data_IF_744050669887
#
_entry.id   IF_744050669887
#
_cell.length_a   1.000
_cell.length_b   1.000
_cell.length_c   1.000
_cell.angle_alpha   90.00
_cell.angle_beta   90.00
_cell.angle_gamma   90.00
#
_symmetry.space_group_name_H-M   'P 1'
#
loop_
_entity.id
_entity.type
_entity.pdbx_description
1 polymer ?
#
# COMPACT_ATOMS: atom_id res chain seq x y z
N UNK A 1 -9.32 2.33 21.02
CA UNK A 1 -8.84 2.99 21.31
C UNK A 1 -8.88 2.97 20.82
N UNK A 2 -8.47 2.68 21.05
CA UNK A 2 -8.13 2.96 20.94
C UNK A 2 -7.65 2.28 20.76
N UNK A 3 -7.20 2.80 21.29
CA UNK A 3 -6.97 2.86 21.37
C UNK A 3 -5.77 2.54 21.45
N UNK A 4 -6.41 2.39 21.42
CA UNK A 4 -5.45 2.22 21.54
C UNK A 4 -5.37 2.85 22.55
N UNK A 5 -5.12 2.34 22.89
CA UNK A 5 -4.43 3.23 23.37
C UNK A 5 -3.52 3.88 23.44
N UNK A 6 -3.66 4.24 23.43
CA UNK A 6 -2.30 4.25 23.20
C UNK A 6 -1.68 5.70 24.21
N UNK A 7 -0.80 5.16 24.27
CA UNK A 7 0.26 6.11 25.03
C UNK A 7 -0.15 7.84 24.56
N UNK A 8 -0.66 8.73 25.16
CA UNK A 8 -0.79 9.94 23.98
C UNK A 8 0.86 10.04 23.81
N UNK A 9 0.48 10.68 22.42
CA UNK A 9 1.85 11.12 21.20
C UNK A 9 2.68 12.10 21.89
N UNK A 10 3.99 12.22 22.58
CA UNK A 10 4.41 13.55 22.64
C UNK A 10 4.10 14.39 21.55
N UNK A 11 4.54 15.77 22.56
CA UNK A 11 4.53 16.96 21.03
C UNK A 11 4.90 16.51 20.18
N UNK A 12 3.85 16.88 18.86
CA UNK A 12 4.83 16.68 17.45
C UNK A 12 4.58 15.76 17.05
N UNK A 13 4.10 13.92 18.14
CA UNK A 13 3.82 13.39 17.04
C UNK A 13 2.61 13.25 16.45
N UNK A 14 2.80 11.97 15.41
CA UNK A 14 1.19 12.19 14.73
C UNK A 14 0.28 10.82 14.97
N UNK A 15 -0.69 10.57 14.50
CA UNK A 15 -1.50 9.25 14.44
C UNK A 15 -0.43 8.70 13.46
N UNK A 16 -0.41 7.07 13.71
CA UNK A 16 0.79 5.96 12.80
C UNK A 16 -0.47 6.50 11.56
N UNK A 17 0.61 6.40 10.74
CA UNK A 17 0.36 6.72 8.70
C UNK A 17 -0.16 4.99 8.64
N UNK A 18 -1.51 5.18 7.88
CA UNK A 18 -2.31 4.48 7.09
C UNK A 18 -1.51 3.74 5.80
N UNK A 19 -1.49 2.64 6.15
CA UNK A 19 -0.67 1.99 4.82
C UNK A 19 -2.22 1.01 4.17
N UNK A 20 -2.33 1.10 3.11
CA UNK A 20 -3.01 0.13 2.49
C UNK A 20 -2.40 -1.04 1.72
N UNK A 21 -2.51 -2.40 2.07
CA UNK A 21 -1.62 -3.66 0.84
C UNK A 21 -3.01 -4.35 0.34
N UNK A 22 -2.72 -4.30 -1.09
CA UNK A 22 -3.15 -4.86 -1.78
C UNK A 22 -2.76 -6.33 -2.85
N UNK A 23 -3.27 -7.47 -2.49
CA UNK A 23 -2.30 -8.71 -3.18
C UNK A 23 -3.56 -9.99 -3.40
N UNK A 24 -3.92 -10.23 -4.45
CA UNK A 24 -4.96 -11.10 -4.65
C UNK A 24 -4.58 -12.56 -3.70
N UNK A 25 -2.98 -12.83 -3.55
CA UNK A 25 -2.91 -13.92 -2.46
C UNK A 25 -3.06 -13.97 -1.03
N UNK A 26 -4.09 -13.83 -0.45
CA UNK A 26 -4.24 -13.78 1.05
C UNK A 26 -3.16 -13.82 1.88
N UNK A 27 -2.41 -14.97 1.61
CA UNK A 27 -1.03 -14.98 3.19
C UNK A 27 0.21 -14.09 2.31
N UNK A 28 -0.10 -13.54 0.96
CA UNK A 28 0.92 -12.68 0.90
C UNK A 28 0.54 -11.10 1.31
N UNK A 29 -0.71 -10.96 1.00
CA UNK A 29 -0.98 -9.48 1.73
C UNK A 29 -0.98 -9.52 3.51
N UNK A 30 -1.47 -11.16 3.79
CA UNK A 30 -1.36 -11.52 6.00
C UNK A 30 0.52 -11.04 5.83
N UNK A 31 0.94 -11.50 5.28
CA UNK A 31 2.83 -11.20 5.38
C UNK A 31 3.11 -9.53 5.18
N UNK A 32 2.75 -9.36 4.08
CA UNK A 32 3.36 -7.86 4.20
C UNK A 32 2.56 -6.45 5.67
N UNK A 33 1.49 -7.26 5.74
CA UNK A 33 0.59 -6.41 6.83
C UNK A 33 1.24 -6.93 8.04
N UNK A 34 1.59 -8.13 8.16
CA UNK A 34 2.24 -8.12 9.45
C UNK A 34 3.44 -7.34 9.82
N UNK A 35 4.18 -7.26 8.60
CA UNK A 35 5.58 -6.86 8.99
C UNK A 35 5.74 -5.06 8.53
N UNK A 36 4.72 -4.68 8.35
CA UNK A 36 4.17 -3.32 8.38
C UNK A 36 3.61 -2.67 9.80
N UNK A 37 2.74 -3.69 10.23
CA UNK A 37 2.23 -3.72 11.64
C UNK A 37 3.17 -3.45 12.59
N UNK A 38 4.07 -4.63 12.49
CA UNK A 38 5.65 -4.33 13.24
C UNK A 38 6.19 -3.00 13.25
N UNK A 39 6.30 -2.49 12.54
CA UNK A 39 6.70 -1.42 12.30
C UNK A 39 6.34 -0.23 12.91
N UNK A 40 5.07 -0.48 13.41
CA UNK A 40 4.19 0.81 14.17
C UNK A 40 2.91 1.58 13.20
N UNK A 41 2.86 0.99 12.08
CA UNK A 41 2.07 1.63 10.84
C UNK A 41 0.67 0.96 11.19
N UNK A 42 0.05 1.65 11.09
CA UNK A 42 -2.07 0.96 10.71
C UNK A 42 -1.78 0.48 9.10
N UNK A 43 -2.49 -0.48 9.17
CA UNK A 43 -2.87 -1.32 7.92
C UNK A 43 -3.86 -1.76 7.86
N UNK A 44 -4.07 -2.05 6.22
CA UNK A 44 -5.51 -2.32 5.77
C UNK A 44 -5.29 -3.23 4.68
N UNK A 45 -5.43 -4.49 4.95
CA UNK A 45 -5.47 -5.21 3.73
C UNK A 45 -6.36 -5.54 2.77
N UNK A 46 -6.10 -6.47 1.15
CA UNK A 46 -7.60 -5.98 0.32
C UNK A 46 -6.70 -7.54 -0.49
N UNK A 47 -7.43 -8.37 -0.98
CA UNK A 47 -7.01 -9.32 -1.73
C UNK A 47 -7.80 -9.33 -2.77
N UNK A 48 -8.68 -7.84 -2.82
CA UNK A 48 -9.24 -7.50 -4.32
C UNK A 48 -9.42 -5.74 -4.89
N UNK A 49 -8.36 -5.41 -5.93
CA UNK A 49 -8.61 -4.29 -6.00
C UNK A 49 -9.57 -3.64 -5.81
N UNK A 50 -11.00 -3.98 -6.28
CA UNK A 50 -12.17 -3.28 -6.19
C UNK A 50 -12.53 -2.87 -4.64
N UNK A 51 -12.14 -4.13 -3.85
CA UNK A 51 -12.90 -3.63 -2.63
C UNK A 51 -12.15 -2.38 -2.42
N UNK A 52 -10.75 -2.62 -2.22
CA UNK A 52 -9.60 -1.37 -1.84
C UNK A 52 -10.30 0.39 -2.41
N UNK A 53 -10.90 -0.06 -3.58
CA UNK A 53 -11.53 1.30 -4.28
C UNK A 53 -12.48 1.31 -3.15
N UNK A 54 -13.72 0.57 -3.18
CA UNK A 54 -14.76 0.94 -1.97
C UNK A 54 -14.49 1.71 -0.80
N UNK A 55 -13.24 1.16 -0.30
CA UNK A 55 -12.30 1.75 1.07
C UNK A 55 -12.84 2.76 0.89
N UNK A 56 -11.84 3.58 -0.18
CA UNK A 56 -11.60 5.01 -0.72
C UNK A 56 -12.84 6.06 -1.12
N UNK A 57 -13.84 5.16 -1.61
CA UNK A 57 -14.64 5.94 -2.32
C UNK A 57 -15.73 6.29 -0.84
N UNK A 58 -16.39 4.97 -0.58
CA UNK A 58 -17.60 4.43 -0.21
C UNK A 58 -17.27 5.25 2.10
N UNK A 59 -16.44 4.26 1.95
CA UNK A 59 -15.40 4.29 3.25
C UNK A 59 -14.56 5.81 3.95
N UNK A 60 -14.35 6.56 2.69
CA UNK A 60 -13.81 7.48 3.07
C UNK A 60 -12.78 7.23 3.20
N UNK A 61 -11.72 6.59 3.31
CA UNK A 61 -10.47 5.78 3.96
C UNK A 61 -9.12 6.46 2.91
N UNK A 62 -8.73 7.34 3.51
CA UNK A 62 -6.98 7.91 2.33
C UNK A 62 -5.88 7.24 2.97
N UNK A 63 -5.58 6.33 2.70
CA UNK A 63 -4.13 5.91 3.28
C UNK A 63 -3.13 6.63 2.65
N UNK A 64 -2.34 6.92 3.71
CA UNK A 64 -0.87 7.34 3.27
C UNK A 64 0.01 7.23 2.23
N UNK A 65 -0.08 5.46 2.17
CA UNK A 65 0.57 4.87 1.24
C UNK A 65 -0.39 3.32 0.61
N UNK A 66 0.17 3.37 -0.26
CA UNK A 66 -0.63 1.94 -1.08
C UNK A 66 0.58 1.21 -1.33
N UNK A 67 0.53 -0.15 -0.68
CA UNK A 67 1.61 -1.37 -1.56
C UNK A 67 1.07 -2.63 -2.34
N UNK A 68 0.87 -2.47 -3.65
CA UNK A 68 -0.18 -2.81 -4.49
C UNK A 68 0.70 -4.11 -5.23
N UNK A 69 0.00 -5.20 -5.39
CA UNK A 69 0.72 -6.30 -6.32
C UNK A 69 0.74 -5.74 -7.52
N UNK A 70 0.97 -6.10 -8.71
CA UNK A 70 0.75 -5.86 -9.98
C UNK A 70 -0.26 -6.77 -10.99
N UNK A 71 0.14 -7.97 -10.69
CA UNK A 71 -0.69 -9.14 -11.07
C UNK A 71 -2.15 -9.45 -10.32
N UNK A 72 -3.05 -9.19 -10.53
CA UNK A 72 -4.24 -9.33 -9.47
C UNK A 72 -5.03 -10.65 -10.27
N UNK A 73 -3.72 -11.54 -10.54
CA UNK A 73 -5.03 -12.79 -11.21
C UNK A 73 -6.00 -12.11 -12.12
N UNK A 74 -7.52 -12.88 -11.71
CA UNK A 74 -8.41 -12.39 -12.86
C UNK A 74 -9.58 -11.86 -12.39
N UNK A 75 -8.42 -10.51 -11.66
CA UNK A 75 -9.48 -9.41 -11.68
C UNK A 75 -9.26 -8.42 -12.85
N UNK A 76 -10.61 -7.50 -12.83
CA UNK A 76 -10.19 -6.33 -13.69
C UNK A 76 -9.16 -5.77 -13.63
N UNK A 77 -8.51 -5.14 -12.80
CA UNK A 77 -7.94 -3.82 -12.48
C UNK A 77 -6.08 -5.13 -12.15
N UNK A 78 -5.57 -4.19 -12.96
CA UNK A 78 -3.91 -5.00 -12.62
C UNK A 78 -3.54 -3.51 -11.39
N UNK A 79 -2.12 -3.75 -10.93
CA UNK A 79 -1.58 -2.57 -9.39
C UNK A 79 -1.68 -1.44 -10.67
N UNK A 80 -1.06 -1.29 -11.51
CA UNK A 80 -1.25 0.32 -12.52
C UNK A 80 -2.50 0.55 -12.67
N UNK A 81 -3.18 -0.14 -12.68
CA UNK A 81 -4.56 0.56 -13.02
C UNK A 81 -5.36 0.62 -11.55
N UNK A 82 -4.70 0.02 -10.49
CA UNK A 82 -5.50 0.59 -9.20
C UNK A 82 -4.79 1.79 -8.61
N UNK A 83 -3.12 2.03 -9.31
CA UNK A 83 -2.52 2.98 -8.12
C UNK A 83 -3.28 4.40 -9.40
N UNK A 84 -3.82 4.37 -10.38
CA UNK A 84 -4.34 6.06 -11.23
C UNK A 84 -5.97 5.82 -11.01
N UNK A 85 -6.52 5.07 -10.42
CA UNK A 85 -7.90 4.97 -9.72
C UNK A 85 -7.52 5.76 -8.33
N UNK A 86 -6.42 4.92 -7.97
CA UNK A 86 -6.32 5.87 -6.29
C UNK A 86 -6.02 7.15 -6.25
N UNK A 87 -5.18 7.33 -7.50
CA UNK A 87 -4.89 8.69 -7.62
C UNK A 87 -5.44 9.95 -7.61
N UNK A 88 -6.85 9.66 -8.69
CA UNK A 88 -7.97 10.37 -8.77
C UNK A 88 -8.74 10.24 -7.77
N UNK A 89 -8.77 9.82 -6.41
CA UNK A 89 -9.59 9.72 -5.54
C UNK A 89 -8.92 10.50 -4.51
N UNK A 90 -7.37 10.22 -3.82
CA UNK A 90 -6.15 10.84 -3.01
C UNK A 90 -4.54 10.89 -3.88
N UNK A 91 -4.62 12.38 -4.56
CA UNK A 91 -3.35 12.29 -5.31
C UNK A 91 -1.94 12.40 -4.82
N UNK A 92 -2.06 12.64 -3.21
CA UNK A 92 -1.15 12.73 -2.61
C UNK A 92 -0.51 11.46 -1.85
N UNK A 93 -1.48 10.07 -2.41
CA UNK A 93 -1.10 9.11 -1.67
C UNK A 93 0.45 8.80 -2.40
N UNK A 94 1.53 8.03 -1.40
CA UNK A 94 2.62 7.63 -2.31
C UNK A 94 2.36 5.93 -2.79
N UNK A 95 3.01 5.35 -3.27
CA UNK A 95 3.09 3.91 -3.94
C UNK A 95 4.16 3.38 -4.53
N UNK A 96 4.30 2.38 -3.81
CA UNK A 96 4.46 0.65 -4.23
C UNK A 96 4.13 -0.60 -5.03
N UNK A 97 5.08 -1.02 -6.14
CA UNK A 97 4.29 -1.92 -7.09
C UNK A 97 5.21 -2.86 -7.09
N UNK A 98 4.45 -4.10 -6.44
CA UNK A 98 5.45 -5.71 -6.45
C UNK A 98 4.95 -6.20 -7.21
N UNK A 99 6.55 -6.89 -7.54
CA UNK A 99 5.95 -7.73 -8.49
C UNK A 99 7.50 -8.89 -8.63
N UNK A 100 6.97 -10.19 -9.29
CA UNK A 100 8.40 -11.01 -9.80
C UNK A 100 8.66 -10.47 -11.07
N UNK A 101 7.77 -10.20 -11.82
CA UNK A 101 8.36 -10.06 -13.38
C UNK A 101 7.98 -8.79 -14.02
N UNK A 102 8.06 -7.52 -12.87
CA UNK A 102 7.91 -6.38 -13.08
C UNK A 102 8.63 -5.19 -12.82
N UNK A 103 9.32 -4.44 -14.03
CA UNK A 103 9.99 -3.24 -13.80
C UNK A 103 9.90 -1.96 -13.96
N UNK A 104 10.64 -1.13 -13.86
CA UNK A 104 10.03 0.40 -13.84
C UNK A 104 9.89 0.70 -15.37
N UNK A 105 10.32 -0.13 -16.53
CA UNK A 105 10.16 0.11 -17.85
C UNK A 105 8.49 -0.31 -18.17
N UNK A 106 7.78 -0.45 -17.14
CA UNK A 106 6.18 -0.86 -17.40
C UNK A 106 5.68 0.27 -17.43
N UNK A 107 6.15 0.89 -16.75
CA UNK A 107 5.01 2.61 -16.46
C UNK A 107 5.62 3.30 -17.17
N UNK A 108 7.14 3.27 -18.05
CA UNK A 108 7.00 4.60 -19.49
C UNK A 108 5.48 4.22 -20.32
N UNK A 109 4.61 3.51 -20.65
CA UNK A 109 3.64 3.31 -21.06
C UNK A 109 2.07 3.35 -20.52
N UNK A 110 2.01 3.98 -19.23
CA UNK A 110 1.35 4.17 -18.34
C UNK A 110 1.46 5.27 -17.58
N UNK A 111 -0.04 5.72 -17.09
CA UNK A 111 -0.20 6.96 -16.26
C UNK A 111 -0.06 6.95 -15.33
N UNK A 112 0.02 5.43 -14.64
CA UNK A 112 0.52 5.28 -12.75
C UNK A 112 1.43 6.24 -12.58
N UNK A 113 1.48 7.02 -11.43
CA UNK A 113 2.80 7.33 -10.62
C UNK A 113 2.89 6.09 -9.49
N UNK A 114 4.45 5.69 -10.08
CA UNK A 114 4.40 4.39 -8.85
C UNK A 114 5.41 4.99 -8.67
N UNK A 115 6.09 5.34 -7.37
CA UNK A 115 7.65 5.80 -6.34
C UNK A 115 8.37 4.80 -6.25
N UNK A 116 8.31 3.83 -5.93
CA UNK A 116 8.74 2.77 -5.54
C UNK A 116 8.50 1.56 -6.21
N UNK A 117 9.77 0.67 -6.92
CA UNK A 117 9.16 -1.35 -7.14
C UNK A 117 9.85 -1.72 -6.25
N UNK A 118 9.30 -2.75 -6.12
CA UNK A 118 9.81 -3.73 -5.29
C UNK A 118 9.69 -5.66 -5.99
N UNK A 119 10.59 -5.76 -6.15
CA UNK A 119 10.57 -7.36 -6.81
C UNK A 119 10.24 -8.30 -5.55
N UNK A 120 9.48 -9.30 -6.02
CA UNK A 120 9.15 -10.37 -5.17
C UNK A 120 10.00 -11.70 -5.25
N UNK A 121 10.66 -12.65 -5.00
CA UNK A 121 10.24 -12.27 -3.25
C UNK A 121 11.18 -11.28 -2.62
N UNK A 122 10.92 -10.39 -1.70
CA UNK A 122 11.33 -9.36 -0.89
C UNK A 122 11.56 -9.70 0.89
N UNK A 123 13.23 -9.16 1.01
CA UNK A 123 13.12 -9.24 2.13
C UNK A 123 11.99 -8.38 3.02
N UNK A 124 11.54 -8.81 4.47
CA UNK A 124 10.75 -7.80 4.97
C UNK A 124 11.69 -6.47 5.23
N UNK A 125 12.98 -6.18 5.58
CA UNK A 125 13.32 -5.38 5.91
C UNK A 125 13.72 -4.34 5.05
N UNK A 126 13.32 -4.84 3.42
CA UNK A 126 13.79 -3.96 2.51
C UNK A 126 11.92 -2.72 2.57
N UNK A 127 10.92 -3.80 2.33
CA UNK A 127 9.49 -3.28 2.51
C UNK A 127 9.40 -1.67 3.99
N UNK A 128 9.95 -2.50 4.83
CA UNK A 128 10.31 -1.05 5.96
C UNK A 128 11.00 -0.14 5.93
N UNK A 129 12.05 -0.41 5.14
CA UNK A 129 12.88 0.52 4.64
C UNK A 129 12.46 1.85 3.70
N UNK A 130 12.09 1.10 2.33
CA UNK A 130 11.37 1.38 1.44
C UNK A 130 10.26 2.45 1.57
N UNK A 131 9.19 1.66 2.78
CA UNK A 131 7.87 2.95 3.45
C UNK A 131 8.86 3.88 4.33
N UNK A 132 9.73 3.65 4.81
CA UNK A 132 10.06 4.62 6.03
C UNK A 132 10.58 5.60 5.34
N UNK A 133 10.75 5.65 3.89
CA UNK A 133 11.24 6.51 3.20
C UNK A 133 10.39 7.20 3.06
N UNK A 134 9.23 6.26 1.47
CA UNK A 134 8.63 7.82 1.67
C UNK A 134 7.33 8.38 2.43
N UNK A 135 7.36 7.62 3.61
CA UNK A 135 6.44 8.45 4.85
C UNK A 135 7.02 9.52 5.84
N UNK A 136 8.65 9.59 5.31
CA UNK A 136 9.43 10.10 6.35
C UNK A 136 8.79 11.54 6.41
#
# INVERSE_FOLDING_TARGET
MSQNTAAPAPAGARTPSLIFVVDDSAMLADFAAMVLQSAGYQVKQFTEPGMLLKAMGDGQLRPDLLVTDYDMGAHALNGLDLIVNCHKIHPAMKTILASGTVDGSVTLHHSARVDRFLSKPYPPAQLKSMVAELLK
#
